data_IF_068529465866
#
_entry.id   IF_068529465866
#
_cell.length_a   1.000
_cell.length_b   1.000
_cell.length_c   1.000
_cell.angle_alpha   90.00
_cell.angle_beta   90.00
_cell.angle_gamma   90.00
#
_symmetry.space_group_name_H-M   'P 1'
#
loop_
_entity.id
_entity.type
_entity.pdbx_description
1 polymer ?
#
# COMPACT_ATOMS: atom_id res chain seq x y z
N UNK A 1 15.71 -7.45 -8.63
CA UNK A 1 15.47 -6.12 -8.40
C UNK A 1 14.04 -6.36 -7.42
N UNK A 2 12.96 -6.51 -7.55
CA UNK A 2 11.55 -6.62 -7.12
C UNK A 2 12.00 -7.93 -5.73
N UNK A 3 12.43 -9.08 -5.96
CA UNK A 3 12.92 -9.93 -4.98
C UNK A 3 13.83 -9.09 -3.72
N UNK A 4 14.73 -9.19 -4.36
CA UNK A 4 15.67 -8.14 -3.40
C UNK A 4 15.54 -6.81 -2.53
N UNK A 5 14.33 -5.97 -3.35
CA UNK A 5 13.84 -4.76 -2.38
C UNK A 5 12.49 -5.35 -1.03
N UNK A 6 11.96 -6.49 -1.70
CA UNK A 6 11.34 -7.35 -0.17
C UNK A 6 12.13 -7.99 0.78
N UNK A 7 13.09 -8.71 0.19
CA UNK A 7 13.85 -9.29 1.15
C UNK A 7 14.58 -7.80 1.91
N UNK A 8 14.96 -7.18 1.55
CA UNK A 8 15.36 -6.16 2.64
C UNK A 8 14.57 -5.35 3.10
N UNK A 9 13.44 -5.36 2.92
CA UNK A 9 11.56 -5.19 3.66
C UNK A 9 11.88 -5.43 4.95
N UNK A 10 11.47 -7.00 4.44
CA UNK A 10 11.52 -7.81 5.67
C UNK A 10 12.56 -8.34 6.45
N UNK A 11 13.92 -8.09 6.78
CA UNK A 11 15.05 -7.92 7.08
C UNK A 11 14.89 -6.30 7.95
N UNK A 12 14.25 -5.48 7.89
CA UNK A 12 13.98 -4.20 8.02
C UNK A 12 12.75 -4.02 8.95
N UNK A 13 11.89 -5.20 8.55
CA UNK A 13 11.01 -5.08 9.47
C UNK A 13 10.96 -5.81 11.01
N UNK A 14 12.13 -7.10 10.66
CA UNK A 14 12.21 -7.63 11.34
C UNK A 14 13.53 -6.93 12.56
N UNK A 15 13.93 -5.99 12.29
CA UNK A 15 15.02 -5.26 12.76
C UNK A 15 14.17 -3.81 13.60
N UNK A 16 12.80 -4.00 13.27
CA UNK A 16 11.65 -3.24 13.92
C UNK A 16 12.07 -1.65 13.74
N UNK A 17 12.60 -1.62 12.55
CA UNK A 17 12.78 -0.17 11.69
C UNK A 17 11.37 -0.09 10.64
N UNK A 18 10.68 -0.45 10.93
CA UNK A 18 9.40 0.28 10.11
C UNK A 18 8.48 1.32 9.17
N UNK A 19 9.94 2.56 9.82
CA UNK A 19 9.74 3.39 8.63
C UNK A 19 10.60 2.90 7.16
N UNK A 20 11.83 2.38 7.74
CA UNK A 20 12.83 1.61 6.41
C UNK A 20 12.31 0.95 6.03
N UNK A 21 11.31 -0.36 6.57
CA UNK A 21 10.69 -1.19 6.16
C UNK A 21 9.78 -0.51 5.04
N UNK A 22 8.56 -0.07 5.75
CA UNK A 22 7.66 0.81 5.20
C UNK A 22 8.08 1.00 3.64
N UNK A 23 9.32 2.18 3.28
CA UNK A 23 9.56 1.96 2.23
C UNK A 23 10.30 1.15 0.87
N UNK A 24 10.82 -0.06 1.99
CA UNK A 24 11.03 -0.50 1.39
C UNK A 24 10.20 -1.75 0.53
N UNK A 25 8.86 -2.02 1.00
CA UNK A 25 8.08 -2.61 0.83
C UNK A 25 6.99 -1.66 -0.18
N UNK A 26 7.15 -0.24 -0.18
CA UNK A 26 6.39 0.63 -1.25
C UNK A 26 7.28 0.58 -2.45
N UNK A 27 8.58 0.06 -2.89
CA UNK A 27 9.15 0.19 -3.86
C UNK A 27 9.18 -1.54 -4.15
N UNK A 28 9.23 -2.12 -3.57
CA UNK A 28 8.98 -4.03 -3.86
C UNK A 28 7.75 -4.24 -4.36
N UNK A 29 6.45 -3.27 -3.88
CA UNK A 29 5.31 -2.92 -4.53
C UNK A 29 5.08 -2.88 -5.90
N UNK A 30 5.86 -2.01 -6.07
CA UNK A 30 5.83 -0.94 -7.42
C UNK A 30 6.38 -1.76 -8.40
N UNK A 31 7.64 -2.20 -8.12
CA UNK A 31 8.19 -3.14 -8.85
C UNK A 31 7.52 -4.54 -9.48
N UNK A 32 6.94 -4.85 -8.22
CA UNK A 32 5.92 -6.26 -8.73
C UNK A 32 4.59 -5.59 -9.62
N UNK A 33 3.97 -4.76 -9.25
CA UNK A 33 3.14 -3.92 -10.15
C UNK A 33 3.44 -3.98 -11.68
N UNK A 34 4.80 -3.23 -11.78
CA UNK A 34 5.59 -3.02 -13.33
C UNK A 34 5.93 -4.83 -13.79
N UNK A 35 6.21 -5.84 -12.91
CA UNK A 35 6.34 -7.11 -13.62
C UNK A 35 5.17 -7.55 -13.73
N UNK A 36 3.67 -7.25 -13.37
CA UNK A 36 2.42 -7.78 -13.75
C UNK A 36 1.88 -9.11 -12.50
N UNK A 37 2.99 -8.68 -11.44
CA UNK A 37 2.87 -9.71 -10.31
C UNK A 37 1.87 -8.96 -9.03
N UNK A 38 0.57 -8.78 -9.37
CA UNK A 38 -0.33 -8.86 -8.58
C UNK A 38 -0.70 -8.97 -7.25
N UNK A 39 -0.42 -10.28 -6.63
CA UNK A 39 -0.24 -10.63 -5.92
C UNK A 39 0.74 -10.59 -5.03
N UNK A 40 2.07 -9.89 -5.41
CA UNK A 40 2.95 -9.53 -4.61
C UNK A 40 3.11 -8.38 -4.39
N UNK A 41 2.18 -7.54 -5.73
CA UNK A 41 2.21 -5.76 -5.27
C UNK A 41 1.06 -5.79 -4.37
N UNK A 42 0.24 -6.28 -4.15
CA UNK A 42 -0.75 -6.28 -2.74
C UNK A 42 -0.45 -6.84 -1.60
N UNK A 43 0.69 -7.40 -1.27
CA UNK A 43 0.84 -8.03 -0.65
C UNK A 43 2.08 -7.07 0.39
N UNK A 44 3.36 -6.52 -1.03
CA UNK A 44 3.97 -5.75 -0.45
C UNK A 44 3.01 -4.20 0.19
N UNK A 45 1.90 -3.85 -0.98
CA UNK A 45 1.23 -2.48 -0.48
C UNK A 45 0.40 -2.50 1.00
N UNK A 46 0.07 -3.81 1.19
CA UNK A 46 -0.44 -3.31 2.30
C UNK A 46 0.90 -3.83 3.50
N UNK A 47 1.95 -4.49 3.97
CA UNK A 47 3.05 -3.98 4.39
C UNK A 47 3.65 -2.68 4.59
N UNK A 48 3.58 -2.55 3.35
CA UNK A 48 3.96 -1.17 3.65
C UNK A 48 3.07 0.25 4.43
N UNK A 49 1.55 -0.38 4.16
CA UNK A 49 1.17 0.45 4.72
C UNK A 49 0.80 0.42 6.44
N UNK A 50 0.70 -0.65 6.61
CA UNK A 50 0.82 -1.42 8.33
C UNK A 50 2.44 -1.08 9.36
N UNK A 51 3.38 -1.20 8.40
CA UNK A 51 4.35 -0.74 8.71
C UNK A 51 4.84 0.66 8.63
N UNK A 52 4.35 1.47 7.84
CA UNK A 52 3.75 2.82 7.61
C UNK A 52 2.65 3.66 9.12
N UNK A 53 2.26 2.72 9.60
CA UNK A 53 1.29 3.14 10.32
C UNK A 53 1.87 2.95 11.96
N UNK A 54 2.74 2.18 11.94
CA UNK A 54 3.95 1.49 13.09
C UNK A 54 4.79 2.90 13.19
N UNK A 55 5.33 2.67 12.21
CA UNK A 55 6.60 3.99 11.64
C UNK A 55 6.11 5.31 12.51
N UNK A 56 4.79 5.57 12.06
CA UNK A 56 4.31 6.98 12.52
C UNK A 56 3.93 7.04 13.95
N UNK A 57 3.64 5.98 14.78
CA UNK A 57 3.78 5.93 16.61
C UNK A 57 4.93 5.75 16.65
N UNK A 58 6.19 5.25 15.99
CA UNK A 58 7.33 5.61 16.57
C UNK A 58 8.27 7.08 16.20
N UNK A 59 8.17 7.48 14.96
CA UNK A 59 9.12 8.28 14.49
C UNK A 59 7.97 9.69 13.58
N UNK A 60 7.14 9.33 13.97
CA UNK A 60 6.08 10.79 13.39
C UNK A 60 6.08 11.09 12.04
N UNK A 61 6.27 10.27 10.96
CA UNK A 61 6.41 10.59 9.88
C UNK A 61 5.35 9.41 9.09
N UNK A 62 4.31 10.24 8.83
CA UNK A 62 2.46 9.66 8.25
C UNK A 62 2.46 9.79 6.38
N UNK A 63 3.70 10.05 5.90
CA UNK A 63 2.92 10.96 5.05
C UNK A 63 2.80 9.94 4.21
N UNK A 64 2.59 8.47 3.72
CA UNK A 64 2.44 7.64 2.97
C UNK A 64 1.38 6.21 3.02
N UNK A 65 0.83 6.26 4.37
CA UNK A 65 -0.28 5.14 4.71
C UNK A 65 -1.46 5.09 3.59
N UNK A 66 -1.98 6.33 3.72
CA UNK A 66 -2.94 6.24 2.56
C UNK A 66 -2.81 5.55 1.27
N UNK A 67 -1.39 6.28 0.87
CA UNK A 67 -1.18 6.00 -0.74
C UNK A 67 -1.02 4.63 -0.77
N UNK A 68 -0.55 3.67 0.20
CA UNK A 68 -0.10 2.58 0.29
C UNK A 68 -1.31 1.74 -0.06
N UNK A 69 -2.44 2.21 1.22
CA UNK A 69 -3.69 1.48 1.16
C UNK A 69 -4.35 1.74 -0.45
N UNK A 70 -4.43 3.00 -1.10
CA UNK A 70 -4.35 3.27 -2.20
C UNK A 70 -4.31 2.39 -3.53
N UNK A 71 -2.73 1.71 -3.49
CA UNK A 71 -1.97 0.68 -4.33
C UNK A 71 -2.84 -0.40 -3.72
N UNK A 72 -2.71 -0.85 -2.39
CA UNK A 72 -3.49 -2.15 -2.32
C UNK A 72 -4.66 -2.56 -3.08
N UNK A 73 -5.69 -1.29 -3.26
CA UNK A 73 -7.10 -1.27 -2.98
C UNK A 73 -6.86 -1.17 -5.52
N UNK A 74 -6.02 -0.68 -5.95
CA UNK A 74 -5.73 -1.09 -7.48
C UNK A 74 -5.10 -2.38 -7.72
N UNK A 75 -4.75 -3.09 -6.71
CA UNK A 75 -3.93 -4.58 -7.01
C UNK A 75 -5.47 -5.73 -6.49
N UNK A 76 -6.32 -4.96 -5.36
CA UNK A 76 -7.13 -5.80 -5.20
C UNK A 76 -8.23 -5.89 -6.73
N UNK A 77 -8.62 -4.52 -7.18
CA UNK A 77 -9.55 -4.79 -8.53
C UNK A 77 -8.92 -5.24 -9.20
N UNK A 78 -7.36 -5.52 -9.46
CA UNK A 78 -7.40 -6.34 -11.25
C UNK A 78 -7.05 -7.53 -10.62
N UNK A 79 -7.08 -8.42 -9.19
CA UNK A 79 -7.88 -9.21 -9.12
C UNK A 79 -8.81 -10.31 -8.82
N UNK A 80 -9.94 -8.94 -9.04
CA UNK A 80 -11.24 -9.24 -9.11
C UNK A 80 -11.74 -9.34 -7.94
N UNK A 81 -11.33 -8.79 -6.75
CA UNK A 81 -11.51 -9.24 -5.83
C UNK A 81 -12.26 -7.62 -4.90
N UNK A 82 -13.21 -6.91 -5.57
CA UNK A 82 -13.98 -5.67 -4.92
C UNK A 82 -14.45 -5.04 -3.92
N UNK A 83 -14.66 -5.84 -3.08
CA UNK A 83 -15.07 -6.27 -1.79
C UNK A 83 -13.51 -5.73 -0.66
N UNK A 84 -12.42 -6.32 -0.90
CA UNK A 84 -11.10 -6.11 -0.59
C UNK A 84 -10.95 -4.37 -1.01
N UNK A 85 -10.85 -3.99 -2.65
CA UNK A 85 -10.60 -3.27 -2.86
C UNK A 85 -11.17 -2.09 -1.86
N UNK A 86 -12.50 -1.96 -1.97
CA UNK A 86 -13.39 -1.14 -0.98
C UNK A 86 -13.18 -0.78 0.37
N UNK A 87 -12.27 -1.91 1.19
CA UNK A 87 -11.54 -1.81 2.71
C UNK A 87 -10.64 -0.99 2.11
N UNK A 88 -9.77 -0.79 1.16
CA UNK A 88 -8.74 -0.13 1.11
C UNK A 88 -8.81 1.13 0.93
N UNK A 89 -9.27 1.28 -0.28
CA UNK A 89 -9.58 2.81 -0.90
C UNK A 89 -10.71 3.63 0.54
N UNK A 90 -11.00 2.81 1.14
CA UNK A 90 -11.32 3.88 2.33
C UNK A 90 -10.85 4.21 3.38
N UNK A 91 -9.53 2.99 3.62
CA UNK A 91 -8.49 2.91 4.49
C UNK A 91 -7.46 4.08 3.71
N UNK A 92 -7.57 4.39 2.64
CA UNK A 92 -6.71 5.45 1.47
C UNK A 92 -7.20 6.63 2.14
N UNK A 93 -8.36 7.12 2.00
CA UNK A 93 -9.19 8.27 2.13
C UNK A 93 -9.40 8.47 3.55
N UNK A 94 -9.41 7.47 4.48
CA UNK A 94 -9.31 7.96 6.03
C UNK A 94 -8.02 8.20 6.32
N UNK A 95 -6.91 8.11 5.75
CA UNK A 95 -5.04 8.37 6.07
C UNK A 95 -5.04 9.71 4.74
N UNK A 96 -5.84 10.30 4.36
CA UNK A 96 -5.31 11.34 3.35
C UNK A 96 -5.53 12.68 4.43
N UNK A 97 -3.97 13.46 4.03
CA UNK A 97 -4.38 15.06 3.99
C UNK A 97 -3.62 15.72 3.19
N UNK A 98 -4.83 16.24 2.67
CA UNK A 98 -4.98 16.99 1.48
C UNK A 98 -3.71 16.70 0.16
N UNK A 99 -4.28 15.05 -0.39
CA UNK A 99 -3.78 14.59 -1.20
C UNK A 99 -4.21 14.33 -2.84
N UNK A 100 -3.48 14.70 -3.81
CA UNK A 100 -3.62 14.68 -5.00
C UNK A 100 -4.30 13.59 -5.49
N UNK A 101 -4.41 12.16 -5.47
CA UNK A 101 -4.73 10.76 -5.48
C UNK A 101 -5.99 10.94 -4.86
N UNK A 102 -6.79 11.85 -3.45
CA UNK A 102 -7.91 11.25 -3.27
C UNK A 102 -9.16 11.49 -4.63
N UNK A 103 -9.43 12.38 -5.19
CA UNK A 103 -10.12 12.19 -5.92
C UNK A 103 -10.25 10.65 -6.81
N UNK A 104 -9.14 10.02 -7.25
CA UNK A 104 -9.03 8.76 -8.20
C UNK A 104 -9.03 7.94 -6.71
N UNK A 105 -9.13 7.95 -5.59
CA UNK A 105 -9.58 7.09 -4.88
C UNK A 105 -11.07 7.32 -4.04
N UNK A 106 -11.93 8.25 -4.45
CA UNK A 106 -13.18 7.74 -4.48
C UNK A 106 -13.78 7.53 -5.84
N UNK A 107 -13.03 7.89 -7.05
CA UNK A 107 -13.50 7.25 -7.98
C UNK A 107 -13.70 5.75 -8.37
N UNK A 108 -12.66 5.81 -7.96
CA UNK A 108 -12.20 3.59 -7.97
C UNK A 108 -12.93 2.74 -6.60
N UNK A 109 -13.09 3.53 -5.53
CA UNK A 109 -14.20 3.34 -4.62
C UNK A 109 -15.98 3.57 -5.54
N UNK A 110 -16.13 4.37 -6.21
CA UNK A 110 -17.16 4.49 -6.80
C UNK A 110 -17.48 3.12 -7.92
N UNK A 111 -16.19 2.80 -8.67
CA UNK A 111 -16.07 1.36 -8.99
C UNK A 111 -16.12 -0.03 -8.77
N UNK A 112 -15.50 0.28 -7.25
CA UNK A 112 -15.32 -1.08 -7.03
C UNK A 112 -16.74 -1.26 -6.15
N UNK A 113 -17.75 -0.90 -5.55
CA UNK A 113 -18.93 -0.48 -5.48
C UNK A 113 -19.94 -1.04 -6.49
N UNK A 114 -19.68 -0.98 -8.07
CA UNK A 114 -20.29 -1.28 -8.84
C UNK A 114 -20.34 -2.67 -9.78
N UNK A 115 -19.59 -3.31 -8.76
CA UNK A 115 -18.96 -4.55 -9.44
C UNK A 115 -19.91 -5.45 -8.25
#
# INVERSE_FOLDING_TARGET
MSEELLKNAEEAEKAGDYAKASELYLKAGNAFQESGDQNKARDCYLKAAINGAEGVATKGKADKVGFCYFNAGLAFSKLDRPEKAVGCFESAIKNARDEPWLGMAYFQLGVAYDL
#
